data_IF_157915226557
#
_entry.id   IF_157915226557
#
_cell.length_a   1.000
_cell.length_b   1.000
_cell.length_c   1.000
_cell.angle_alpha   90.00
_cell.angle_beta   90.00
_cell.angle_gamma   90.00
#
_symmetry.space_group_name_H-M   'P 1'
#
loop_
_entity.id
_entity.type
_entity.pdbx_description
1 polymer ?
#
# COMPACT_ATOMS: atom_id res chain seq x y z
N UNK A 1 -25.01 -40.49 4.29
CA UNK A 1 -25.71 -39.39 4.61
C UNK A 1 -24.70 -38.39 6.02
N UNK A 2 -24.87 -39.04 6.83
CA UNK A 2 -24.12 -38.47 8.03
C UNK A 2 -22.50 -38.24 8.11
N UNK A 3 -21.86 -38.69 7.60
CA UNK A 3 -20.44 -38.80 7.55
C UNK A 3 -19.68 -37.79 6.51
N UNK A 4 -20.31 -37.29 5.61
CA UNK A 4 -20.24 -36.27 4.48
C UNK A 4 -20.33 -34.97 5.32
N UNK A 5 -21.40 -34.56 6.09
CA UNK A 5 -21.64 -33.91 6.90
C UNK A 5 -20.63 -33.35 8.09
N UNK A 6 -20.14 -34.35 8.67
CA UNK A 6 -19.18 -34.23 9.43
C UNK A 6 -18.22 -33.86 9.17
N UNK A 7 -17.61 -34.35 7.73
CA UNK A 7 -16.21 -33.82 7.26
C UNK A 7 -16.08 -32.72 6.63
N UNK A 8 -17.66 -32.09 6.23
CA UNK A 8 -17.76 -31.06 5.81
C UNK A 8 -17.51 -29.61 6.87
N UNK A 9 -17.97 -29.83 8.13
CA UNK A 9 -17.82 -29.22 9.14
C UNK A 9 -17.03 -29.13 9.61
N UNK A 10 -15.86 -30.18 10.10
CA UNK A 10 -14.95 -30.61 10.53
C UNK A 10 -13.71 -29.36 9.56
N UNK A 11 -13.67 -29.31 7.85
CA UNK A 11 -13.05 -28.92 7.27
C UNK A 11 -13.66 -27.31 6.95
N UNK A 12 -14.51 -27.27 7.43
CA UNK A 12 -14.63 -25.52 7.79
C UNK A 12 -14.13 -25.00 9.15
N UNK A 13 -14.37 -25.81 9.95
CA UNK A 13 -13.99 -25.43 11.69
C UNK A 13 -12.34 -25.38 11.51
N UNK A 14 -11.40 -26.40 10.49
CA UNK A 14 -9.97 -25.78 10.46
C UNK A 14 -9.66 -24.66 9.59
N UNK A 15 -10.54 -23.98 8.80
CA UNK A 15 -10.36 -23.09 8.15
C UNK A 15 -10.20 -21.98 8.86
N UNK A 16 -11.01 -21.50 10.01
CA UNK A 16 -11.33 -20.54 10.76
C UNK A 16 -10.01 -20.33 11.76
N UNK A 17 -9.45 -21.12 12.61
CA UNK A 17 -8.58 -21.49 13.33
C UNK A 17 -7.60 -20.40 12.86
N UNK A 18 -6.64 -20.61 11.14
CA UNK A 18 -5.54 -19.83 10.86
C UNK A 18 -5.67 -18.54 10.65
N UNK A 19 -6.89 -18.21 10.45
CA UNK A 19 -7.20 -16.29 10.60
C UNK A 19 -7.55 -15.91 11.74
N UNK A 20 -7.81 -16.75 12.36
CA UNK A 20 -8.28 -16.24 14.05
C UNK A 20 -6.96 -16.03 14.65
N UNK A 21 -6.21 -16.77 14.92
CA UNK A 21 -4.60 -16.82 15.40
C UNK A 21 -3.65 -15.01 14.78
N UNK A 22 -3.90 -15.38 13.06
CA UNK A 22 -2.93 -14.15 12.90
C UNK A 22 -3.68 -12.67 13.19
N UNK A 23 -5.02 -12.44 13.59
CA UNK A 23 -5.81 -11.68 14.29
C UNK A 23 -5.60 -11.50 15.69
N UNK A 24 -5.66 -12.24 16.43
CA UNK A 24 -5.23 -12.16 17.93
C UNK A 24 -3.58 -11.71 17.87
N UNK A 25 -2.33 -12.69 17.20
CA UNK A 25 -1.42 -11.69 17.41
C UNK A 25 -1.08 -10.29 16.94
N UNK A 26 -1.80 -9.75 15.51
CA UNK A 26 -1.78 -8.70 15.41
C UNK A 26 -2.23 -7.93 16.44
N UNK A 27 -3.54 -7.92 17.30
CA UNK A 27 -4.00 -7.17 18.12
C UNK A 27 -2.90 -7.15 19.49
N UNK A 28 -2.44 -8.30 19.78
CA UNK A 28 -1.51 -8.43 20.84
C UNK A 28 -0.11 -7.62 20.27
N UNK A 29 0.40 -7.74 19.38
CA UNK A 29 1.52 -6.79 18.87
C UNK A 29 0.93 -5.30 19.15
N UNK A 30 -0.62 -4.95 18.86
CA UNK A 30 -0.51 -3.80 18.74
C UNK A 30 -0.58 -3.01 20.46
N UNK A 31 -1.25 -3.69 20.95
CA UNK A 31 -1.48 -3.82 22.82
C UNK A 31 0.13 -3.66 23.45
N UNK A 32 1.13 -4.61 22.51
CA UNK A 32 2.06 -4.07 23.07
C UNK A 32 2.94 -2.90 22.86
N UNK A 33 2.59 -2.70 21.53
CA UNK A 33 3.19 -0.85 21.37
C UNK A 33 2.47 0.07 21.94
N UNK A 34 1.25 -0.14 22.07
CA UNK A 34 0.50 0.74 23.01
C UNK A 34 0.82 1.17 24.38
N UNK A 35 1.12 -0.13 24.89
CA UNK A 35 2.01 -0.67 26.54
C UNK A 35 3.66 0.02 26.55
N UNK A 36 4.39 0.19 25.38
CA UNK A 36 5.65 -0.24 24.95
C UNK A 36 5.27 2.25 25.27
N UNK A 37 4.79 2.70 24.35
CA UNK A 37 4.70 4.08 24.69
C UNK A 37 3.93 4.85 25.87
N UNK A 38 3.12 3.54 26.69
CA UNK A 38 2.60 4.27 27.83
C UNK A 38 3.86 4.19 29.16
N UNK A 39 4.56 3.11 28.77
CA UNK A 39 5.82 2.73 29.80
C UNK A 39 7.02 4.11 29.82
N UNK A 40 6.85 4.81 28.39
CA UNK A 40 7.39 6.27 28.53
C UNK A 40 7.15 6.69 29.16
N UNK A 41 5.93 7.53 29.27
CA UNK A 41 5.34 7.81 30.60
C UNK A 41 6.18 8.06 32.01
N UNK A 42 5.75 6.74 32.56
CA UNK A 42 6.44 6.34 33.61
C UNK A 42 7.83 6.37 33.33
N UNK A 43 8.70 6.05 32.95
CA UNK A 43 9.97 6.55 32.72
C UNK A 43 10.53 7.98 32.96
N UNK A 44 9.62 8.83 32.31
CA UNK A 44 9.72 10.26 32.21
C UNK A 44 9.16 11.26 33.51
N UNK A 45 8.17 10.56 34.07
CA UNK A 45 7.36 11.27 35.03
C UNK A 45 8.18 11.55 36.32
N UNK A 46 8.98 10.58 36.59
CA UNK A 46 9.66 10.82 38.22
C UNK A 46 11.00 11.95 37.53
N UNK A 47 10.84 12.48 36.94
CA UNK A 47 12.08 13.78 36.55
C UNK A 47 10.76 15.12 36.21
N UNK A 48 9.43 15.07 35.80
CA UNK A 48 8.70 16.06 36.20
C UNK A 48 8.00 16.69 37.44
N UNK A 49 7.78 15.59 38.30
CA UNK A 49 7.64 16.08 39.46
C UNK A 49 6.03 16.60 39.61
N UNK A 50 5.41 15.64 38.90
CA UNK A 50 3.92 15.98 38.53
C UNK A 50 2.87 15.72 39.87
N UNK A 51 2.10 16.73 40.30
CA UNK A 51 1.14 16.74 41.58
C UNK A 51 0.29 15.51 40.88
N UNK A 52 -0.18 15.11 41.92
CA UNK A 52 -1.05 13.68 41.76
C UNK A 52 -1.07 13.02 40.60
N UNK A 53 0.40 12.54 40.10
CA UNK A 53 0.84 11.92 39.46
C UNK A 53 0.32 10.37 39.01
N UNK A 54 -0.70 9.83 39.97
CA UNK A 54 -1.70 8.44 39.64
C UNK A 54 -2.75 9.10 38.95
N UNK A 55 -3.38 10.52 39.19
CA UNK A 55 -4.38 11.04 38.67
C UNK A 55 -4.67 10.97 37.33
N UNK A 56 -3.45 11.44 36.59
CA UNK A 56 -2.77 12.08 35.55
C UNK A 56 -2.56 11.08 35.04
N UNK A 57 -2.02 10.05 35.58
CA UNK A 57 -1.69 8.56 34.52
C UNK A 57 -2.94 7.74 34.42
N UNK A 58 -3.63 7.56 35.33
CA UNK A 58 -4.70 7.30 34.89
C UNK A 58 -5.68 7.92 33.43
N UNK A 59 -5.44 9.64 33.58
CA UNK A 59 -6.18 9.95 32.40
C UNK A 59 -5.07 10.17 31.51
N UNK A 60 -4.28 9.80 31.18
CA UNK A 60 -3.41 9.75 29.79
C UNK A 60 -3.54 8.04 29.20
N UNK A 61 -3.49 6.83 30.75
CA UNK A 61 -3.96 5.82 30.27
C UNK A 61 -5.37 5.48 30.00
N UNK A 62 -6.45 6.06 30.05
CA UNK A 62 -8.15 6.47 29.41
C UNK A 62 -7.39 7.13 28.22
N UNK A 63 -7.05 8.47 27.75
CA UNK A 63 -6.63 9.09 26.64
C UNK A 63 -6.49 7.88 25.81
N UNK A 64 -5.30 7.28 25.87
CA UNK A 64 -4.65 6.48 25.10
C UNK A 64 -5.48 5.24 24.77
N UNK A 65 -6.40 4.52 25.44
CA UNK A 65 -7.41 3.47 25.46
C UNK A 65 -7.97 4.01 24.20
N UNK A 66 -8.56 5.20 24.41
CA UNK A 66 -9.62 5.79 23.60
C UNK A 66 -9.06 5.95 22.27
N UNK A 67 -7.69 6.39 22.06
CA UNK A 67 -7.54 6.77 20.88
C UNK A 67 -6.57 5.96 20.20
N UNK A 68 -6.33 4.70 20.78
CA UNK A 68 -6.34 3.05 20.46
C UNK A 68 -7.66 2.24 19.81
N UNK A 69 -8.46 2.22 20.68
CA UNK A 69 -9.89 2.01 20.31
C UNK A 69 -10.64 2.49 19.21
N UNK A 70 -9.99 3.59 18.36
CA UNK A 70 -10.75 4.19 17.45
C UNK A 70 -10.37 3.15 16.30
N UNK A 71 -9.27 2.44 16.28
CA UNK A 71 -9.63 2.04 14.63
C UNK A 71 -10.61 0.52 15.04
N UNK A 72 -11.13 0.47 15.94
CA UNK A 72 -11.96 -0.75 16.11
C UNK A 72 -13.40 -0.10 15.82
N UNK A 73 -13.88 1.09 16.72
CA UNK A 73 -14.66 1.80 16.80
C UNK A 73 -15.82 2.01 15.38
N UNK A 74 -15.07 2.46 14.60
CA UNK A 74 -15.84 2.55 13.58
C UNK A 74 -16.71 1.37 12.35
N UNK A 75 -16.01 0.37 13.23
CA UNK A 75 -16.47 -1.15 12.28
C UNK A 75 -18.03 -1.52 13.24
N UNK A 76 -17.76 -1.01 14.48
CA UNK A 76 -19.47 -1.45 15.35
C UNK A 76 -20.44 -0.01 15.05
N UNK A 77 -20.23 0.73 14.14
CA UNK A 77 -21.14 1.64 13.79
C UNK A 77 -21.45 2.04 11.86
N UNK A 78 -23.20 1.76 12.30
CA UNK A 78 -23.82 1.83 10.93
C UNK A 78 -23.07 2.90 9.86
N UNK A 79 -22.96 2.43 8.68
CA UNK A 79 -23.05 3.30 7.70
C UNK A 79 -23.19 4.34 7.95
N UNK A 80 -22.20 5.80 7.74
CA UNK A 80 -22.37 7.14 7.85
C UNK A 80 -21.41 7.36 8.26
N UNK A 81 -21.20 9.15 7.60
CA UNK A 81 -20.03 10.25 7.65
C UNK A 81 -19.48 9.76 8.98
N UNK A 82 -20.28 9.79 9.87
CA UNK A 82 -19.49 9.55 11.20
C UNK A 82 -18.48 8.37 11.76
N UNK A 83 -19.47 7.61 10.79
CA UNK A 83 -18.22 6.04 10.96
C UNK A 83 -17.07 6.58 10.35
N UNK A 84 -17.25 7.01 8.96
CA UNK A 84 -16.27 7.57 7.84
C UNK A 84 -14.98 7.79 8.65
N UNK A 85 -15.37 8.99 9.31
CA UNK A 85 -14.67 10.32 9.92
C UNK A 85 -13.87 9.05 11.40
N UNK A 86 -14.64 8.30 11.99
CA UNK A 86 -14.15 7.63 12.76
C UNK A 86 -12.80 6.63 12.24
N UNK A 87 -13.29 6.09 11.23
CA UNK A 87 -12.17 4.67 10.28
C UNK A 87 -10.95 5.77 9.80
N UNK A 88 -11.24 7.44 8.67
CA UNK A 88 -10.25 7.61 8.91
C UNK A 88 -9.29 8.35 9.58
N UNK A 89 -9.82 9.08 11.12
CA UNK A 89 -9.07 9.11 12.50
C UNK A 89 -8.27 7.98 13.13
N UNK A 90 -8.66 6.69 13.12
CA UNK A 90 -8.28 5.94 13.04
C UNK A 90 -6.99 5.35 12.54
N UNK A 91 -7.20 5.76 11.14
CA UNK A 91 -5.62 5.34 10.45
C UNK A 91 -4.86 6.25 10.64
N UNK A 92 -5.12 7.63 10.88
CA UNK A 92 -4.33 8.64 11.01
C UNK A 92 -3.55 8.69 12.51
N UNK A 93 -4.08 7.67 13.51
CA UNK A 93 -3.79 7.17 14.80
C UNK A 93 -2.91 6.32 14.67
N UNK A 94 -2.86 5.43 13.78
CA UNK A 94 -1.74 4.58 13.69
C UNK A 94 -0.70 5.07 13.01
N UNK A 95 -0.63 6.10 12.11
CA UNK A 95 0.53 6.81 11.48
C UNK A 95 1.47 7.81 12.84
N UNK A 96 0.65 8.51 13.47
CA UNK A 96 1.21 9.28 14.46
C UNK A 96 1.49 8.56 15.44
N UNK A 97 1.42 6.94 15.79
CA UNK A 97 1.49 6.34 16.82
C UNK A 97 2.76 5.54 16.35
N UNK A 98 2.82 5.17 15.01
CA UNK A 98 4.00 4.48 14.03
C UNK A 98 5.42 6.07 14.55
N UNK A 99 4.99 7.04 14.56
CA UNK A 99 6.36 8.08 14.73
C UNK A 99 6.19 7.88 16.10
N UNK A 100 5.46 8.04 17.48
CA UNK A 100 5.50 8.20 18.43
C UNK A 100 6.52 7.03 18.61
N UNK A 101 6.42 5.74 18.36
CA UNK A 101 7.42 4.96 18.83
C UNK A 101 9.18 4.98 17.76
N UNK A 102 9.17 5.57 16.80
CA UNK A 102 9.86 5.26 16.03
C UNK A 102 10.64 6.91 17.09
N UNK A 103 10.40 8.01 17.50
CA UNK A 103 11.18 8.50 17.82
C UNK A 103 11.50 8.01 19.72
N UNK A 104 10.94 7.38 20.13
CA UNK A 104 10.98 6.65 21.74
C UNK A 104 11.81 6.26 21.40
N UNK A 105 11.92 4.98 20.10
CA UNK A 105 13.13 3.99 19.60
C UNK A 105 14.41 4.84 19.57
N UNK A 106 14.81 5.47 19.01
CA UNK A 106 15.35 6.85 18.38
C UNK A 106 16.04 7.38 19.86
N UNK A 107 15.26 7.83 20.63
CA UNK A 107 15.83 8.41 22.01
C UNK A 107 16.08 7.29 22.51
N UNK A 108 15.96 6.43 22.89
CA UNK A 108 16.41 4.85 23.88
C UNK A 108 17.69 4.73 23.08
N UNK A 109 17.59 4.31 21.69
CA UNK A 109 19.22 4.33 21.35
C UNK A 109 20.00 4.79 21.57
N UNK A 110 19.91 6.46 21.69
CA UNK A 110 21.10 7.18 22.15
C UNK A 110 20.97 7.28 23.31
N UNK A 111 20.23 7.32 24.43
CA UNK A 111 20.59 6.83 25.09
C UNK A 111 21.25 5.35 25.65
N UNK A 112 21.26 4.30 25.15
CA UNK A 112 21.84 3.26 25.28
C UNK A 112 23.42 3.47 24.69
N UNK A 113 23.23 4.36 23.78
CA UNK A 113 24.77 4.55 23.00
C UNK A 113 25.63 5.41 24.05
N UNK A 114 24.73 6.23 24.14
CA UNK A 114 25.49 7.17 25.70
C UNK A 114 25.91 6.54 26.92
N UNK A 115 24.82 5.56 27.31
CA UNK A 115 25.38 4.44 28.12
C UNK A 115 26.97 4.23 28.39
N UNK A 116 26.84 3.26 27.21
CA UNK A 116 27.79 2.40 26.63
C UNK A 116 29.17 3.23 26.92
N UNK A 117 29.13 4.49 25.92
CA UNK A 117 30.14 5.26 25.89
C UNK A 117 30.56 5.73 27.44
N UNK A 118 29.63 6.12 28.09
CA UNK A 118 30.25 6.71 29.34
C UNK A 118 30.87 6.12 30.56
N UNK A 119 30.48 4.46 29.95
CA UNK A 119 31.36 3.29 30.68
C UNK A 119 32.61 4.04 30.66
N UNK A 120 33.11 4.37 29.05
CA UNK A 120 34.17 4.52 29.29
C UNK A 120 34.69 6.21 29.19
N UNK A 121 33.83 6.94 29.12
CA UNK A 121 34.80 8.33 29.60
C UNK A 121 33.84 8.81 30.27
N UNK A 122 34.14 8.94 31.85
CA UNK A 122 33.48 9.51 32.40
C UNK A 122 33.36 11.07 32.69
N UNK A 123 33.80 11.58 32.06
CA UNK A 123 33.80 13.28 31.71
C UNK A 123 32.02 13.48 31.17
N UNK A 124 31.53 12.50 30.31
CA UNK A 124 30.06 12.72 30.07
C UNK A 124 28.85 13.03 31.19
N UNK A 125 29.08 14.61 31.33
CA UNK A 125 27.77 14.23 32.97
C UNK A 125 26.63 13.70 32.50
N UNK A 126 25.71 13.85 33.52
CA UNK A 126 24.20 13.86 33.62
C UNK A 126 23.47 14.18 32.14
N UNK A 127 22.56 12.99 32.15
CA UNK A 127 21.59 13.49 30.68
C UNK A 127 21.17 14.05 30.86
N UNK A 128 20.98 15.19 30.05
CA UNK A 128 19.95 16.12 29.92
C UNK A 128 18.37 15.10 30.30
N UNK A 129 18.39 14.35 30.11
CA UNK A 129 16.30 13.43 29.77
C UNK A 129 16.50 13.32 31.66
N UNK A 130 17.09 13.85 32.54
CA UNK A 130 17.19 13.35 33.72
C UNK A 130 17.15 14.65 34.73
N UNK A 131 16.89 15.66 33.65
CA UNK A 131 16.03 17.05 34.58
C UNK A 131 14.81 17.50 33.65
N UNK A 132 13.90 17.92 34.64
CA UNK A 132 12.41 18.95 34.32
C UNK A 132 12.71 18.82 32.68
N UNK A 133 13.51 20.20 32.48
CA UNK A 133 13.68 20.73 31.37
C UNK A 133 13.63 19.71 30.45
N UNK A 134 14.96 18.59 30.66
CA UNK A 134 15.16 17.88 29.40
C UNK A 134 13.89 16.62 28.90
N UNK A 135 13.13 16.68 30.11
CA UNK A 135 12.12 15.75 29.79
C UNK A 135 10.69 16.39 28.73
N UNK A 136 11.17 17.29 29.27
CA UNK A 136 9.86 18.86 28.52
C UNK A 136 10.11 18.28 27.31
N UNK A 137 11.43 18.93 26.81
CA UNK A 137 11.78 19.13 25.41
C UNK A 137 11.63 17.92 24.65
N UNK A 138 12.14 16.62 25.31
CA UNK A 138 12.23 14.83 24.45
C UNK A 138 10.67 15.20 24.56
N UNK A 139 9.49 15.14 25.27
CA UNK A 139 8.38 15.15 25.46
C UNK A 139 7.53 15.89 23.81
N UNK A 140 8.01 17.66 23.97
CA UNK A 140 7.91 18.06 23.00
C UNK A 140 7.86 17.30 21.46
N UNK A 141 9.63 16.89 21.66
CA UNK A 141 10.15 16.36 20.37
C UNK A 141 9.07 15.13 20.08
N UNK A 142 9.12 14.23 20.66
CA UNK A 142 8.14 13.29 20.31
C UNK A 142 7.31 13.17 20.09
N UNK A 143 6.16 14.08 20.82
CA UNK A 143 4.95 14.39 20.41
C UNK A 143 4.55 15.59 19.28
N UNK A 144 5.53 16.29 19.38
CA UNK A 144 5.63 17.52 18.28
C UNK A 144 5.63 16.88 16.98
N UNK A 145 6.99 16.55 17.22
CA UNK A 145 7.78 15.38 15.56
C UNK A 145 6.77 14.60 15.36
N UNK A 146 5.97 13.90 15.86
CA UNK A 146 5.55 13.02 15.47
C UNK A 146 4.13 13.11 15.03
N UNK A 147 3.75 14.65 15.68
CA UNK A 147 2.30 15.22 14.82
C UNK A 147 2.44 15.88 13.38
N UNK A 148 3.95 16.67 13.53
CA UNK A 148 4.24 17.09 12.65
C UNK A 148 4.61 16.68 11.57
N UNK A 149 5.05 14.92 11.66
CA UNK A 149 5.46 13.84 10.75
C UNK A 149 4.00 13.37 10.08
N UNK A 150 3.25 13.16 11.01
CA UNK A 150 2.10 12.73 10.37
C UNK A 150 1.28 13.40 9.79
N UNK A 151 1.30 14.93 9.87
CA UNK A 151 0.22 16.16 9.42
C UNK A 151 1.17 16.07 7.85
N UNK A 152 2.29 16.62 8.22
CA UNK A 152 3.16 16.60 6.72
C UNK A 152 2.47 15.13 5.91
N UNK A 153 2.91 14.35 6.38
CA UNK A 153 2.64 13.03 5.50
C UNK A 153 0.72 12.72 4.68
N UNK A 154 0.24 13.36 5.62
CA UNK A 154 -1.48 13.50 5.10
C UNK A 154 -1.69 14.11 4.21
N UNK A 155 -0.99 15.90 4.12
CA UNK A 155 -0.58 16.37 2.98
C UNK A 155 -0.15 16.03 1.97
N UNK A 156 1.38 15.69 2.30
CA UNK A 156 1.47 14.73 1.11
C UNK A 156 1.18 14.10 0.56
N UNK A 157 0.43 13.02 1.16
CA UNK A 157 -0.01 12.12 -0.08
C UNK A 157 -0.92 12.40 -0.90
N UNK A 158 -2.29 13.80 -0.65
CA UNK A 158 -2.61 13.91 -1.74
C UNK A 158 -2.38 14.87 -2.54
N UNK A 159 -1.03 15.14 -2.99
CA UNK A 159 -0.09 15.96 -3.91
C UNK A 159 0.43 14.07 -4.72
N UNK A 160 -0.50 14.18 -6.04
CA UNK A 160 -0.44 13.37 -7.22
C UNK A 160 0.97 13.78 -7.60
N UNK A 161 1.91 13.21 -8.11
CA UNK A 161 2.99 13.68 -8.60
C UNK A 161 3.17 13.00 -9.90
N UNK A 162 3.43 13.72 -11.14
CA UNK A 162 3.82 12.94 -12.45
C UNK A 162 5.48 13.03 -12.54
N UNK A 163 5.89 11.75 -12.93
CA UNK A 163 7.22 11.31 -13.06
C UNK A 163 7.11 10.63 -14.30
N UNK A 164 8.60 11.07 -15.21
CA UNK A 164 8.29 10.85 -16.49
C UNK A 164 10.20 9.45 -16.36
N UNK A 165 9.58 8.91 -17.82
CA UNK A 165 10.80 8.14 -18.10
C UNK A 165 11.00 7.54 -19.37
N UNK A 166 12.17 7.63 -20.01
CA UNK A 166 12.38 7.06 -21.52
C UNK A 166 13.10 5.74 -21.49
N UNK A 167 12.38 4.53 -22.29
CA UNK A 167 12.69 3.57 -22.51
C UNK A 167 12.44 3.31 -23.89
N UNK A 168 14.08 2.54 -24.84
CA UNK A 168 13.99 2.29 -26.06
C UNK A 168 14.07 0.28 -25.85
N UNK A 169 13.02 -0.26 -26.34
CA UNK A 169 12.95 -1.75 -27.19
C UNK A 169 13.12 -1.71 -28.30
N UNK A 170 14.18 -2.78 -28.43
CA UNK A 170 14.82 -3.10 -30.03
C UNK A 170 14.33 -4.23 -30.45
N UNK A 171 12.63 -3.61 -30.74
CA UNK A 171 12.09 -4.29 -31.68
C UNK A 171 11.06 -3.29 -32.37
N UNK A 172 11.26 -3.20 -33.69
CA UNK A 172 10.53 -2.43 -34.91
C UNK A 172 9.25 -2.80 -34.76
N UNK A 173 8.03 -1.81 -35.06
CA UNK A 173 6.60 -1.80 -35.01
C UNK A 173 6.48 -0.71 -36.12
N UNK A 174 5.46 -1.16 -37.17
CA UNK A 174 5.06 -0.67 -38.13
C UNK A 174 4.48 0.61 -37.81
N UNK A 175 4.35 2.15 -38.51
CA UNK A 175 3.90 3.07 -38.17
C UNK A 175 3.76 3.27 -36.56
N UNK A 176 4.95 3.21 -35.81
CA UNK A 176 5.18 3.26 -34.45
C UNK A 176 6.08 3.98 -33.94
N UNK A 177 6.91 4.57 -33.74
CA UNK A 177 8.70 5.30 -33.45
C UNK A 177 8.30 5.22 -31.67
N UNK A 178 7.15 5.93 -31.21
CA UNK A 178 6.92 5.97 -29.69
C UNK A 178 6.00 5.71 -29.20
N UNK A 179 5.64 5.23 -28.00
CA UNK A 179 4.70 4.98 -27.40
C UNK A 179 4.47 5.69 -26.22
N UNK A 180 3.29 6.60 -25.63
CA UNK A 180 3.49 7.29 -24.49
C UNK A 180 2.27 6.40 -23.59
N UNK A 181 2.96 5.64 -22.66
CA UNK A 181 2.33 4.42 -21.77
C UNK A 181 2.22 5.31 -20.36
N UNK A 182 0.93 5.97 -19.64
CA UNK A 182 0.66 6.12 -18.30
C UNK A 182 0.64 4.79 -17.11
N UNK A 183 1.61 4.25 -16.74
CA UNK A 183 0.83 3.74 -15.11
C UNK A 183 0.22 3.98 -13.91
N UNK A 184 -0.39 3.91 -13.53
CA UNK A 184 -0.95 3.63 -12.06
C UNK A 184 -1.18 2.52 -11.66
N UNK A 185 -1.21 2.51 -10.69
CA UNK A 185 -1.22 1.11 -9.44
C UNK A 185 -1.77 1.65 -8.27
N UNK A 186 -2.51 0.75 -7.15
CA UNK A 186 -2.58 1.04 -5.81
C UNK A 186 -3.32 2.66 -5.76
N UNK A 187 -4.34 2.12 -6.46
CA UNK A 187 -5.55 3.57 -5.82
C UNK A 187 -6.16 3.36 -4.77
N UNK A 188 -6.40 1.71 -4.24
CA UNK A 188 -6.52 1.69 -2.60
C UNK A 188 -8.35 2.60 -2.69
N UNK A 189 -8.93 2.66 -3.67
CA UNK A 189 -10.56 2.87 -3.78
C UNK A 189 -11.22 2.46 -2.41
N UNK A 190 -11.29 3.33 -1.40
CA UNK A 190 -12.32 2.78 -0.27
C UNK A 190 -12.74 4.34 0.53
N UNK A 191 -12.28 3.83 2.18
CA UNK A 191 -12.37 4.84 3.54
C UNK A 191 -11.43 5.69 3.05
N UNK A 192 -10.22 6.01 2.69
CA UNK A 192 -9.28 6.52 2.53
C UNK A 192 -8.96 7.30 1.40
N UNK A 193 -9.39 7.08 0.21
CA UNK A 193 -9.22 7.25 -1.48
C UNK A 193 -10.86 7.62 -1.84
N UNK A 194 -10.93 8.50 -2.34
CA UNK A 194 -12.41 8.58 -2.85
C UNK A 194 -11.92 9.79 -4.16
N UNK A 195 -13.60 9.96 -4.83
CA UNK A 195 -13.66 10.71 -6.08
C UNK A 195 -13.28 11.39 -6.01
N UNK A 196 -12.68 12.42 -5.12
CA UNK A 196 -12.34 14.03 -5.74
C UNK A 196 -10.63 13.74 -5.69
N UNK A 197 -10.09 12.50 -5.16
CA UNK A 197 -8.69 12.18 -5.41
C UNK A 197 -8.60 11.36 -6.73
N UNK A 198 -9.63 10.78 -7.09
CA UNK A 198 -9.63 10.23 -8.73
C UNK A 198 -10.01 11.12 -9.21
N UNK A 199 -10.77 12.02 -9.32
CA UNK A 199 -10.64 13.05 -10.17
C UNK A 199 -9.30 13.83 -11.16
N UNK A 200 -8.30 14.07 -9.41
CA UNK A 200 -7.55 15.18 -10.09
C UNK A 200 -6.20 13.65 -10.57
N UNK A 201 -6.69 12.70 -10.61
CA UNK A 201 -5.75 11.88 -11.24
C UNK A 201 -5.71 11.52 -12.74
N UNK A 202 -7.69 11.47 -12.93
CA UNK A 202 -7.46 11.33 -14.19
C UNK A 202 -7.80 12.79 -14.74
N UNK A 203 -7.79 13.78 -14.66
CA UNK A 203 -7.18 15.33 -15.41
C UNK A 203 -5.79 14.93 -15.59
N UNK A 204 -4.70 14.59 -14.72
CA UNK A 204 -3.30 14.14 -14.64
C UNK A 204 -2.99 13.48 -15.82
N UNK A 205 -3.63 12.67 -15.78
CA UNK A 205 -3.58 11.46 -17.15
C UNK A 205 -4.03 11.98 -18.63
N UNK A 206 -5.08 12.49 -18.33
CA UNK A 206 -5.50 13.34 -19.82
C UNK A 206 -4.75 14.17 -20.15
N UNK A 207 -4.27 14.81 -19.34
CA UNK A 207 -2.96 16.16 -19.56
C UNK A 207 -1.68 15.44 -20.30
N UNK A 208 -1.07 14.16 -20.52
CA UNK A 208 -0.16 13.50 -21.09
C UNK A 208 -0.49 13.44 -22.15
N UNK A 209 -1.76 12.98 -22.60
CA UNK A 209 -2.17 12.56 -23.86
C UNK A 209 -1.94 11.19 -24.09
N UNK A 210 -2.10 9.98 -23.26
CA UNK A 210 -1.32 8.80 -23.07
C UNK A 210 -1.94 8.54 -24.57
N UNK A 211 -0.88 7.11 -25.24
CA UNK A 211 -1.42 6.45 -26.04
C UNK A 211 -2.00 4.71 -25.32
N UNK A 212 -1.73 4.31 -24.38
CA UNK A 212 -2.00 3.38 -23.62
C UNK A 212 -1.43 3.75 -22.04
N UNK A 213 -2.85 3.35 -21.23
CA UNK A 213 -3.07 3.11 -19.73
C UNK A 213 -3.43 2.31 -19.46
N UNK A 214 -2.13 1.58 -18.01
CA UNK A 214 -2.21 0.40 -17.09
C UNK A 214 -2.38 0.75 -16.14
N UNK A 215 -3.10 -0.01 -15.49
CA UNK A 215 -3.66 0.03 -13.75
C UNK A 215 -2.69 -1.57 -13.15
N UNK A 216 -1.55 -1.37 -12.60
CA UNK A 216 -1.43 -2.42 -12.15
C UNK A 216 -1.87 -3.05 -10.78
N UNK A 217 -2.83 -2.94 -10.63
CA UNK A 217 -3.23 -3.80 -9.39
C UNK A 217 -3.84 -2.72 -7.93
N UNK A 218 -4.25 -3.64 -7.30
CA UNK A 218 -4.92 -2.41 -5.83
C UNK A 218 -5.62 -1.59 -6.41
N UNK A 219 -6.67 -1.72 -6.63
CA UNK A 219 -7.88 -0.59 -7.24
C UNK A 219 -8.61 -0.32 -6.17
N UNK A 220 -8.99 -1.48 -5.14
CA UNK A 220 -9.94 -1.25 -3.94
C UNK A 220 -8.83 -1.69 -3.07
N UNK A 221 -9.80 -1.26 -1.82
CA UNK A 221 -9.15 -1.55 -0.60
C UNK A 221 -10.03 -2.75 -0.27
N UNK A 222 -9.92 -4.13 -0.41
CA UNK A 222 -10.85 -5.12 -0.09
C UNK A 222 -11.95 -4.86 0.34
N UNK A 223 -12.79 -3.47 0.75
CA UNK A 223 -13.88 -3.27 1.13
C UNK A 223 -14.90 -2.71 0.07
N UNK A 224 -15.77 -3.50 -0.77
CA UNK A 224 -16.32 -2.93 -1.42
C UNK A 224 -17.65 -1.73 -1.06
N UNK A 225 -17.71 -1.78 0.20
CA UNK A 225 -18.79 -1.10 0.66
C UNK A 225 -18.30 0.20 1.68
N UNK A 226 -16.94 0.18 1.45
CA UNK A 226 -16.10 1.50 1.76
C UNK A 226 -15.81 2.29 1.06
N UNK A 227 -16.17 2.07 -0.51
CA UNK A 227 -16.86 3.31 -1.75
C UNK A 227 -17.57 4.50 -0.94
N UNK A 228 -17.07 5.33 -1.34
CA UNK A 228 -17.96 7.19 -0.78
C UNK A 228 -19.07 7.02 -1.62
N UNK A 229 -18.70 6.69 -3.12
CA UNK A 229 -19.84 6.89 -4.50
C UNK A 229 -19.51 6.21 -5.72
N UNK A 230 -19.93 4.57 -5.56
CA UNK A 230 -19.10 3.65 -6.69
C UNK A 230 -19.40 4.46 -7.48
N UNK A 231 -20.42 4.83 -8.40
CA UNK A 231 -21.02 4.92 -9.75
C UNK A 231 -20.36 6.15 -9.76
N UNK A 232 -20.34 7.38 -9.03
CA UNK A 232 -19.04 8.52 -9.69
C UNK A 232 -17.90 8.60 -9.70
N UNK A 233 -17.01 7.49 -8.90
CA UNK A 233 -16.36 6.65 -9.33
C UNK A 233 -15.94 6.27 -10.42
N UNK A 234 -16.57 5.14 -11.30
CA UNK A 234 -16.86 4.34 -11.86
C UNK A 234 -17.17 5.64 -13.36
N UNK A 235 -17.70 6.56 -13.63
CA UNK A 235 -18.61 7.58 -14.09
C UNK A 235 -16.99 8.74 -14.26
N UNK A 236 -16.32 8.81 -13.43
CA UNK A 236 -14.89 9.51 -13.25
C UNK A 236 -13.51 9.17 -13.89
N UNK A 237 -13.30 7.34 -13.47
CA UNK A 237 -12.40 6.77 -13.91
C UNK A 237 -12.56 6.37 -15.52
N UNK A 238 -13.96 6.49 -16.12
CA UNK A 238 -14.71 6.19 -17.54
C UNK A 238 -13.78 7.33 -18.09
N UNK A 239 -13.92 8.64 -17.16
CA UNK A 239 -13.15 10.05 -17.51
C UNK A 239 -11.41 9.91 -18.62
N UNK A 240 -10.83 8.48 -18.25
CA UNK A 240 -9.33 8.26 -18.85
C UNK A 240 -9.75 7.99 -20.02
N UNK A 241 -8.69 9.15 -21.26
CA UNK A 241 -8.37 9.26 -22.60
C UNK A 241 -7.50 9.00 -22.71
N UNK A 242 -7.21 7.78 -23.66
CA UNK A 242 -5.82 6.71 -24.34
C UNK A 242 -6.29 6.33 -25.86
N UNK A 243 -5.41 6.81 -26.80
CA UNK A 243 -5.57 5.85 -27.98
C UNK A 243 -5.72 4.65 -28.22
N UNK A 244 -5.33 3.49 -27.11
CA UNK A 244 -5.22 1.97 -27.25
C UNK A 244 -5.92 1.78 -26.19
N UNK A 245 -6.84 2.02 -25.37
CA UNK A 245 -7.76 1.78 -24.21
C UNK A 245 -6.45 1.79 -22.76
N UNK A 246 -7.68 1.74 -21.56
CA UNK A 246 -7.61 1.55 -20.14
C UNK A 246 -7.71 0.17 -19.95
N UNK A 247 -6.18 -0.44 -19.56
CA UNK A 247 -6.13 -1.50 -18.95
C UNK A 247 -5.57 -2.13 -17.30
N UNK A 248 -6.09 -3.03 -16.84
CA UNK A 248 -6.03 -3.67 -15.48
C UNK A 248 -5.35 -4.83 -15.07
N UNK A 249 -5.14 -5.29 -14.15
CA UNK A 249 -4.76 -6.28 -13.39
C UNK A 249 -5.44 -6.13 -12.23
N UNK A 250 -5.76 -7.26 -11.54
CA UNK A 250 -6.07 -7.20 -10.29
C UNK A 250 -4.96 -7.40 -8.97
N UNK A 251 -4.69 -6.97 -7.93
CA UNK A 251 -3.93 -6.89 -6.86
C UNK A 251 -4.39 -7.80 -6.08
N UNK A 252 -3.30 -7.78 -4.49
CA UNK A 252 -3.85 -9.11 -3.49
C UNK A 252 -4.96 -8.00 -2.13
N UNK A 253 -4.87 -6.20 -2.71
CA UNK A 253 -6.32 -5.91 -1.99
C UNK A 253 -7.40 -5.82 -2.44
N UNK A 254 -7.71 -6.45 -4.21
CA UNK A 254 -8.72 -6.22 -5.07
C UNK A 254 -9.74 -7.71 -4.32
N UNK A 255 -9.54 -8.19 -3.01
CA UNK A 255 -10.26 -9.32 -2.45
C UNK A 255 -11.01 -8.59 -1.98
N UNK A 256 -12.27 -9.33 -1.59
CA UNK A 256 -13.19 -9.50 -0.13
C UNK A 256 -12.41 -10.01 1.55
N UNK A 257 -11.74 -9.03 2.45
CA UNK A 257 -10.92 -8.97 3.04
C UNK A 257 -11.75 -8.33 4.37
N UNK A 258 -11.68 -8.65 5.60
CA UNK A 258 -11.82 -7.41 6.28
C UNK A 258 -10.20 -6.53 6.83
N UNK A 259 -10.65 -5.42 6.76
CA UNK A 259 -9.52 -4.51 7.03
C UNK A 259 -9.74 -3.75 8.36
N UNK A 260 -8.57 -3.51 9.20
CA UNK A 260 -8.27 -2.75 10.08
C UNK A 260 -7.21 -2.08 10.15
N UNK A 261 -7.58 -0.79 10.22
CA UNK A 261 -6.73 0.38 10.01
C UNK A 261 -6.04 0.37 8.99
N UNK A 262 -6.95 0.36 7.94
CA UNK A 262 -6.67 0.27 6.55
C UNK A 262 -5.19 -1.40 6.28
N UNK A 263 -5.48 -2.49 6.97
CA UNK A 263 -4.64 -3.10 6.75
C UNK A 263 -5.95 -4.23 6.73
N UNK A 264 -5.08 -5.09 5.81
CA UNK A 264 -6.11 -6.98 5.47
C UNK A 264 -5.88 -7.70 6.70
N UNK A 265 -6.93 -7.94 7.51
CA UNK A 265 -6.44 -9.11 8.39
C UNK A 265 -6.72 -10.38 7.76
N UNK A 266 -7.00 -10.42 6.50
CA UNK A 266 -7.34 -11.27 6.17
C UNK A 266 -5.96 -12.18 5.45
N UNK A 267 -5.87 -13.66 5.77
CA UNK A 267 -4.34 -14.16 5.01
C UNK A 267 -4.55 -15.41 4.10
N UNK A 268 -5.92 -15.42 3.64
CA UNK A 268 -6.21 -16.26 2.94
C UNK A 268 -5.95 -16.20 1.10
N UNK A 269 -4.88 -17.04 0.83
CA UNK A 269 -4.60 -17.22 -1.20
C UNK A 269 -5.76 -17.85 -1.18
N UNK A 270 -7.10 -17.93 -0.77
CA UNK A 270 -8.38 -18.10 -1.68
C UNK A 270 -9.35 -17.36 -1.28
N UNK A 271 -9.22 -16.38 -0.88
CA UNK A 271 -9.71 -14.89 -0.72
C UNK A 271 -10.60 -14.87 -2.48
N UNK A 272 -11.71 -14.31 -2.59
CA UNK A 272 -12.99 -14.07 -3.58
C UNK A 272 -12.73 -12.71 -3.54
N UNK A 273 -12.96 -12.10 -4.78
CA UNK A 273 -12.87 -10.93 -5.55
C UNK A 273 -14.71 -10.61 -4.98
N UNK A 274 -15.18 -9.35 -4.89
CA UNK A 274 -16.68 -8.94 -4.63
C UNK A 274 -17.07 -8.44 -6.26
N UNK A 275 -18.51 -9.75 -6.93
CA UNK A 275 -18.12 -9.36 -8.24
C UNK A 275 -18.80 -8.45 -8.47
N UNK A 276 -18.95 -6.99 -7.37
CA UNK A 276 -19.40 -5.64 -7.80
C UNK A 276 -18.09 -4.97 -8.32
N UNK A 277 -16.79 -5.29 -8.21
CA UNK A 277 -15.19 -4.72 -8.53
C UNK A 277 -15.50 -5.02 -9.94
N UNK A 278 -15.78 -6.14 -10.31
CA UNK A 278 -15.60 -6.86 -11.69
C UNK A 278 -16.93 -5.85 -12.85
N UNK A 279 -18.18 -5.44 -12.19
CA UNK A 279 -18.80 -4.67 -12.54
C UNK A 279 -18.67 -3.21 -12.80
N UNK A 280 -17.89 -2.73 -11.34
CA UNK A 280 -17.98 -1.26 -11.64
C UNK A 280 -16.19 -1.43 -12.60
N UNK A 281 -15.86 -1.96 -12.43
CA UNK A 281 -14.26 -2.29 -13.78
C UNK A 281 -14.75 -1.81 -15.16
N UNK A 282 -16.26 -2.56 -15.54
CA UNK A 282 -16.93 -2.87 -16.86
C UNK A 282 -17.59 -1.12 -17.21
N UNK A 283 -18.24 -0.68 -15.87
CA UNK A 283 -18.61 0.32 -16.08
C UNK A 283 -17.87 1.58 -16.05
N UNK A 284 -16.51 1.77 -15.76
CA UNK A 284 -15.34 2.38 -15.87
C UNK A 284 -14.75 2.18 -16.73
N UNK A 285 -15.21 1.53 -17.97
CA UNK A 285 -14.61 1.64 -19.20
C UNK A 285 -12.83 0.86 -19.26
N UNK A 286 -13.08 -0.17 -18.29
CA UNK A 286 -11.44 -0.53 -17.90
C UNK A 286 -11.20 -1.85 -17.92
N UNK A 287 -10.88 -2.50 -19.26
CA UNK A 287 -10.46 -3.93 -19.35
C UNK A 287 -9.50 -4.49 -18.45
N UNK A 288 -10.29 -5.44 -18.19
CA UNK A 288 -9.31 -6.45 -17.07
C UNK A 288 -8.88 -7.77 -17.83
N UNK A 289 -7.24 -7.96 -17.59
CA UNK A 289 -6.81 -9.06 -18.12
C UNK A 289 -6.10 -9.80 -16.84
N UNK A 290 -6.42 -11.14 -17.03
CA UNK A 290 -6.80 -11.96 -15.69
C UNK A 290 -6.26 -13.58 -16.30
N UNK A 291 -4.58 -13.35 -16.27
CA UNK A 291 -4.00 -14.68 -16.94
C UNK A 291 -4.09 -14.52 -18.47
N UNK A 292 -4.38 -13.68 -19.33
CA UNK A 292 -5.01 -13.20 -20.49
C UNK A 292 -3.49 -12.33 -21.53
N UNK A 293 -4.19 -12.47 -22.67
CA UNK A 293 -3.28 -11.70 -23.62
C UNK A 293 -4.21 -11.23 -24.86
N UNK A 294 -3.63 -10.32 -25.24
CA UNK A 294 -4.06 -9.29 -25.88
C UNK A 294 -3.25 -8.49 -27.09
N UNK A 295 -3.69 -8.88 -28.24
CA UNK A 295 -3.10 -8.15 -29.82
C UNK A 295 -3.62 -7.05 -29.97
N UNK A 296 -3.25 -5.81 -29.34
CA UNK A 296 -3.45 -4.41 -29.75
C UNK A 296 -2.87 -4.45 -30.96
N UNK A 297 -3.88 -3.16 -31.75
CA UNK A 297 -3.82 -2.60 -32.73
C UNK A 297 -3.01 -3.33 -34.28
N UNK A 298 -3.05 -4.85 -34.02
CA UNK A 298 -2.10 -5.83 -34.54
C UNK A 298 -0.41 -5.08 -34.21
N UNK A 299 -0.17 -4.78 -33.16
CA UNK A 299 0.91 -4.03 -32.91
C UNK A 299 1.96 -4.91 -31.89
N UNK A 300 1.37 -4.67 -30.24
CA UNK A 300 2.04 -4.94 -29.70
C UNK A 300 1.48 -6.28 -29.06
N UNK A 301 1.47 -7.02 -28.17
CA UNK A 301 0.83 -7.59 -27.11
C UNK A 301 0.73 -7.11 -25.66
N UNK A 302 -0.14 -6.98 -24.74
CA UNK A 302 -0.66 -6.78 -23.77
C UNK A 302 -0.86 -8.40 -22.53
N UNK A 303 -0.47 -8.06 -22.16
CA UNK A 303 -0.49 -9.48 -20.85
C UNK A 303 -0.92 -9.48 -19.57
N UNK A 304 -1.96 -9.73 -19.09
CA UNK A 304 -2.44 -9.34 -17.88
C UNK A 304 -2.21 -10.39 -17.25
N UNK A 305 -1.60 -10.08 -15.55
CA UNK A 305 -1.12 -11.70 -14.97
C UNK A 305 -2.54 -11.62 -13.35
N UNK A 306 -2.70 -12.80 -13.16
CA UNK A 306 -3.16 -12.97 -11.89
C UNK A 306 -2.40 -12.37 -10.83
N UNK A 307 -2.99 -12.10 -9.80
CA UNK A 307 -1.94 -11.92 -8.66
C UNK A 307 -1.45 -13.19 -8.32
N UNK A 308 0.00 -12.76 -7.69
CA UNK A 308 0.56 -14.34 -6.75
C UNK A 308 0.12 -14.30 -5.56
N UNK A 309 -0.03 -13.68 -4.86
CA UNK A 309 -0.61 -13.75 -3.36
C UNK A 309 -2.30 -13.91 -3.45
N UNK A 310 -3.20 -13.47 -3.71
CA UNK A 310 -4.46 -12.95 -3.67
C UNK A 310 -5.30 -13.06 -5.04
N UNK A 311 -5.92 -14.33 -5.68
CA UNK A 311 -6.29 -13.63 -7.37
C UNK A 311 -7.76 -13.65 -7.27
N UNK A 312 -8.08 -13.39 -6.30
CA UNK A 312 -9.61 -13.37 -6.53
C UNK A 312 -10.43 -14.34 -6.86
N UNK A 313 -9.95 -15.36 -6.80
CA UNK A 313 -10.61 -16.38 -7.91
C UNK A 313 -10.59 -17.80 -6.78
N UNK A 314 -10.49 -17.17 -5.28
CA UNK A 314 -10.45 -18.57 -4.57
C UNK A 314 -9.01 -19.58 -4.80
N UNK A 315 -8.87 -19.76 -5.37
CA UNK A 315 -7.27 -20.40 -5.98
C UNK A 315 -6.51 -19.89 -5.90
N UNK A 316 -5.37 -20.92 -5.65
CA UNK A 316 -3.70 -20.40 -5.61
C UNK A 316 -2.98 -20.36 -7.01
N UNK A 317 -3.78 -20.91 -7.93
CA UNK A 317 -3.71 -21.19 -9.60
C UNK A 317 -3.32 -19.69 -9.95
N UNK A 318 -2.07 -19.27 -10.96
CA UNK A 318 -2.06 -18.58 -12.09
C UNK A 318 -1.41 -19.72 -13.05
N UNK A 319 -1.59 -19.47 -14.55
CA UNK A 319 -0.55 -19.51 -15.54
C UNK A 319 1.16 -19.09 -15.06
N UNK A 320 1.87 -20.08 -15.55
CA UNK A 320 3.39 -19.00 -15.69
C UNK A 320 3.17 -18.36 -16.68
N UNK A 321 4.36 -17.74 -16.84
CA UNK A 321 4.46 -16.08 -17.66
C UNK A 321 4.86 -17.08 -18.91
N UNK A 322 5.83 -18.08 -19.38
CA UNK A 322 6.10 -19.02 -20.27
C UNK A 322 4.53 -19.68 -20.81
N UNK A 323 3.55 -20.01 -19.97
CA UNK A 323 2.38 -20.41 -20.61
C UNK A 323 1.74 -19.32 -21.12
N UNK A 324 1.94 -18.27 -21.05
CA UNK A 324 1.35 -17.36 -21.40
C UNK A 324 1.56 -16.52 -22.35
N UNK A 325 3.27 -16.33 -22.80
CA UNK A 325 3.71 -16.36 -24.04
C UNK A 325 3.74 -17.10 -24.90
N UNK A 326 3.97 -18.49 -24.75
CA UNK A 326 3.92 -19.72 -25.49
C UNK A 326 3.50 -19.60 -27.38
N UNK A 327 2.58 -18.50 -27.78
CA UNK A 327 1.76 -18.95 -28.74
C UNK A 327 2.26 -17.43 -29.33
N UNK A 328 2.59 -16.81 -28.57
CA UNK A 328 3.04 -15.37 -29.23
C UNK A 328 3.99 -15.16 -29.91
N UNK A 329 4.05 -14.12 -31.32
CA UNK A 329 4.73 -13.76 -31.99
C UNK A 329 6.02 -12.60 -31.19
N UNK A 330 7.10 -13.13 -30.23
CA UNK A 330 8.21 -12.72 -30.20
C UNK A 330 9.01 -11.81 -31.21
N UNK A 331 8.35 -10.94 -32.11
CA UNK A 331 9.05 -10.37 -33.13
C UNK A 331 8.00 -9.13 -32.86
N UNK A 332 7.08 -8.86 -32.12
CA UNK A 332 6.67 -7.85 -31.76
C UNK A 332 6.57 -7.48 -29.90
N UNK A 333 6.98 -6.53 -29.76
CA UNK A 333 6.98 -5.66 -27.87
C UNK A 333 5.97 -6.82 -27.35
N UNK A 334 6.17 -6.90 -26.58
CA UNK A 334 5.68 -7.77 -25.34
C UNK A 334 5.49 -7.29 -23.71
N UNK A 335 4.44 -6.34 -23.63
CA UNK A 335 4.34 -5.76 -22.06
C UNK A 335 3.12 -6.55 -21.47
N UNK A 336 3.82 -6.78 -19.92
CA UNK A 336 3.10 -7.66 -18.92
C UNK A 336 2.40 -6.77 -17.93
N UNK A 337 1.94 -6.52 -17.50
CA UNK A 337 0.71 -6.15 -16.16
C UNK A 337 1.11 -7.44 -14.89
N UNK A 338 1.68 -6.93 -14.11
CA UNK A 338 1.96 -8.19 -12.89
C UNK A 338 1.88 -6.91 -11.62
N UNK A 339 0.85 -7.56 -10.59
CA UNK A 339 0.71 -6.21 -9.14
C UNK A 339 1.93 -6.38 -8.82
N UNK A 340 2.51 -7.40 -8.33
CA UNK A 340 3.98 -7.18 -7.35
C UNK A 340 5.36 -7.51 -8.59
N UNK A 341 5.99 -6.64 -7.89
CA UNK A 341 7.26 -6.81 -8.57
C UNK A 341 8.31 -7.96 -8.46
N UNK A 342 7.74 -9.07 -8.92
CA UNK A 342 8.17 -10.88 -8.30
C UNK A 342 8.69 -11.25 -9.71
N UNK A 343 9.34 -12.64 -9.68
CA UNK A 343 9.63 -12.98 -10.78
C UNK A 343 10.46 -12.57 -11.93
N UNK A 344 11.22 -11.62 -11.50
CA UNK A 344 11.80 -11.27 -12.96
C UNK A 344 13.02 -11.67 -13.73
N UNK A 345 13.27 -12.46 -13.54
CA UNK A 345 14.18 -13.64 -14.39
C UNK A 345 13.40 -13.90 -15.58
N UNK A 346 12.17 -14.63 -14.15
CA UNK A 346 11.20 -15.49 -15.43
C UNK A 346 10.41 -14.53 -16.40
N UNK A 347 10.41 -13.76 -16.27
CA UNK A 347 9.65 -12.70 -16.92
C UNK A 347 10.40 -12.15 -18.35
N UNK A 348 12.06 -11.89 -18.03
CA UNK A 348 12.99 -11.71 -19.00
C UNK A 348 13.45 -13.06 -19.75
N UNK A 349 13.18 -14.41 -19.26
CA UNK A 349 13.40 -15.52 -20.12
C UNK A 349 12.24 -15.59 -21.15
N UNK A 350 11.36 -15.67 -20.67
CA UNK A 350 9.93 -15.43 -21.60
C UNK A 350 10.27 -14.71 -22.70
N UNK A 351 10.83 -13.38 -22.77
CA UNK A 351 11.13 -12.85 -24.04
C UNK A 351 9.88 -11.17 -23.39
N UNK A 352 9.73 -10.97 -22.50
CA UNK A 352 9.02 -9.74 -22.27
C UNK A 352 9.92 -8.61 -22.08
N UNK A 353 9.30 -7.72 -22.98
CA UNK A 353 10.27 -6.12 -22.88
C UNK A 353 10.16 -5.24 -21.79
N UNK A 354 8.76 -5.36 -20.99
CA UNK A 354 8.04 -4.46 -20.08
C UNK A 354 7.67 -5.09 -19.08
N UNK A 355 7.75 -4.84 -17.66
CA UNK A 355 7.14 -4.96 -17.04
C UNK A 355 6.48 -3.77 -16.20
N UNK A 356 5.07 -3.70 -16.05
CA UNK A 356 4.61 -2.93 -15.48
C UNK A 356 4.28 -3.40 -13.88
N UNK A 357 4.86 -2.65 -13.19
CA UNK A 357 3.87 -3.10 -11.53
C UNK A 357 3.72 -1.76 -10.81
N UNK A 358 3.14 -2.60 -9.42
CA UNK A 358 2.69 -1.39 -8.01
C UNK A 358 3.52 -2.09 -6.76
N UNK A 359 2.19 -2.53 -5.89
CA UNK A 359 2.51 -3.19 -4.61
C UNK A 359 2.94 -2.28 -3.95
N UNK A 360 4.12 -1.95 -3.93
CA UNK A 360 5.54 -1.44 -2.90
C UNK A 360 5.19 -0.36 -2.41
N UNK A 361 4.66 0.46 -2.83
CA UNK A 361 4.03 2.03 -2.49
C UNK A 361 5.76 2.85 -2.41
N UNK A 362 6.69 2.13 -2.81
CA UNK A 362 8.06 2.49 -2.51
C UNK A 362 8.55 2.45 -1.35
N UNK A 363 7.53 2.30 -0.09
CA UNK A 363 7.60 2.07 1.05
C UNK A 363 6.85 2.75 1.90
N UNK A 364 6.06 3.42 1.16
CA UNK A 364 5.14 4.93 1.27
C UNK A 364 4.96 5.47 2.49
N UNK A 365 5.91 5.33 4.11
CA UNK A 365 6.30 6.09 4.62
C UNK A 365 7.70 5.48 5.39
N UNK A 366 8.52 6.39 5.94
CA UNK A 366 9.43 6.71 6.64
C UNK A 366 9.03 6.08 8.00
N UNK A 367 9.58 4.52 8.82
CA UNK A 367 10.90 4.34 8.70
C UNK A 367 10.55 2.58 7.19
N UNK A 368 9.25 2.47 6.77
CA UNK A 368 9.28 1.36 5.97
C UNK A 368 10.09 1.91 4.42
N UNK A 369 10.44 2.83 3.95
CA UNK A 369 11.54 3.62 2.84
C UNK A 369 12.58 2.41 2.87
N UNK A 370 13.15 2.16 4.13
CA UNK A 370 13.99 2.01 4.16
C UNK A 370 14.52 0.66 3.83
N UNK A 371 13.43 -0.42 4.48
CA UNK A 371 13.26 -1.57 4.30
C UNK A 371 13.36 -2.30 2.37
N UNK A 372 12.33 -1.22 2.19
CA UNK A 372 11.51 -1.82 0.66
C UNK A 372 12.95 -2.22 -0.47
N UNK A 373 13.95 -1.75 -0.03
CA UNK A 373 15.66 -1.95 -1.38
C UNK A 373 15.63 -3.45 -0.98
N UNK A 374 16.23 -4.08 0.50
CA UNK A 374 16.29 -5.54 0.58
C UNK A 374 15.25 -6.10 0.33
N UNK A 375 13.61 -5.83 -0.09
CA UNK A 375 12.85 -6.52 -0.18
C UNK A 375 12.77 -7.44 -1.55
N UNK A 376 12.58 -6.15 -2.32
CA UNK A 376 12.24 -6.38 -3.63
C UNK A 376 13.75 -5.62 -4.76
N UNK A 377 13.65 -6.84 -5.68
CA UNK A 377 15.07 -6.28 -6.47
C UNK A 377 14.70 -5.14 -7.43
N UNK A 378 13.04 -4.47 -7.87
CA UNK A 378 12.49 -3.32 -8.02
C UNK A 378 12.09 -3.05 -7.33
N UNK A 379 12.03 -2.23 -6.46
CA UNK A 379 10.57 -1.40 -5.74
C UNK A 379 10.35 -0.13 -6.00
N UNK A 380 10.94 0.85 -6.91
CA UNK A 380 10.29 1.67 -7.59
C UNK A 380 11.13 2.26 -8.76
N UNK A 381 10.60 2.78 -9.66
CA UNK A 381 11.07 3.45 -10.84
C UNK A 381 11.65 2.16 -12.22
N UNK A 382 12.62 2.80 -13.10
CA UNK A 382 13.02 1.72 -14.11
C UNK A 382 14.20 1.11 -14.00
N UNK A 383 14.20 0.00 -13.81
CA UNK A 383 15.29 -0.49 -13.69
C UNK A 383 15.65 -1.98 -15.28
N UNK A 384 16.34 -1.75 -15.59
CA UNK A 384 16.71 -3.30 -16.83
C UNK A 384 17.58 -4.47 -15.79
N UNK A 385 16.66 -5.45 -16.46
CA UNK A 385 16.87 -6.71 -15.98
C UNK A 385 16.95 -7.61 -17.32
N UNK A 386 18.31 -8.42 -17.71
CA UNK A 386 18.51 -8.96 -18.73
C UNK A 386 18.17 -7.46 -20.15
N UNK A 387 17.19 -8.09 -20.93
CA UNK A 387 16.64 -6.95 -22.38
C UNK A 387 15.53 -6.84 -21.81
N UNK A 388 15.28 -6.99 -20.70
CA UNK A 388 13.51 -6.09 -20.14
C UNK A 388 13.78 -5.03 -19.01
N UNK A 389 12.66 -3.88 -19.21
CA UNK A 389 12.71 -3.02 -18.31
C UNK A 389 11.32 -3.53 -16.91
N UNK A 390 11.50 -3.84 -16.07
CA UNK A 390 10.92 -3.85 -14.57
C UNK A 390 10.59 -2.36 -14.48
N UNK A 391 9.47 -1.62 -14.57
CA UNK A 391 8.61 -0.25 -14.16
C UNK A 391 7.73 -0.77 -12.75
N UNK A 392 8.22 -0.14 -11.92
CA UNK A 392 7.79 0.11 -11.02
C UNK A 392 6.96 1.54 -10.10
N UNK A 393 5.14 1.42 -9.95
CA UNK A 393 4.94 2.58 -9.26
C UNK A 393 4.99 2.88 -7.87
N UNK A 394 5.28 4.12 -7.39
CA UNK A 394 4.84 3.93 -5.88
C UNK A 394 3.25 4.16 -5.54
N UNK A 395 2.28 4.22 -6.42
CA UNK A 395 1.16 4.06 -6.22
C UNK A 395 0.88 5.44 -6.35
N UNK A 396 -0.93 5.36 -6.64
CA UNK A 396 -1.51 7.15 -6.46
C UNK A 396 -2.30 7.28 -5.51
N UNK A 397 -2.78 5.62 -4.59
CA UNK A 397 -3.36 5.89 -3.45
C UNK A 397 -2.68 5.95 -1.82
N UNK A 398 -2.89 5.47 -1.19
CA UNK A 398 -2.63 4.68 0.52
C UNK A 398 -3.04 3.74 1.14
N UNK A 399 -2.32 2.75 1.63
CA UNK A 399 -3.02 1.88 2.20
C UNK A 399 -2.70 2.02 3.93
N UNK A 400 -3.46 1.53 4.52
CA UNK A 400 -3.04 1.64 6.15
C UNK A 400 -3.41 2.94 6.77
N UNK A 401 -1.74 3.49 7.14
CA UNK A 401 -1.78 4.85 7.61
C UNK A 401 -2.05 6.03 6.33
N UNK A 402 -2.94 6.58 6.66
CA UNK A 402 -3.40 7.73 5.43
C UNK A 402 -2.02 8.91 4.99
N UNK A 403 -0.94 8.35 5.31
CA UNK A 403 0.19 9.34 5.00
C UNK A 403 1.57 8.95 4.28
N UNK A 404 1.91 10.01 3.69
CA UNK A 404 3.46 9.46 2.42
C UNK A 404 4.51 10.07 3.55
N UNK A 405 5.51 9.78 3.72
CA UNK A 405 7.00 10.28 4.07
C UNK A 405 8.00 9.74 3.43
N UNK A 406 8.69 10.21 2.49
CA UNK A 406 9.40 10.15 1.96
C UNK A 406 9.24 9.59 0.51
N UNK A 407 8.23 9.50 0.01
CA UNK A 407 8.04 8.91 -1.57
C UNK A 407 6.58 9.78 -1.75
N UNK A 408 6.18 9.79 -2.98
CA UNK A 408 5.36 10.17 -3.62
C UNK A 408 3.72 9.31 -3.96
N UNK A 409 2.87 10.01 -3.61
CA UNK A 409 1.81 9.65 -4.91
C UNK A 409 2.12 10.01 -5.89
N UNK A 410 2.14 8.93 -6.76
CA UNK A 410 2.46 9.11 -8.51
C UNK A 410 1.93 8.41 -9.61
N UNK A 411 1.36 9.02 -10.76
CA UNK A 411 1.50 8.52 -11.85
C UNK A 411 2.53 8.47 -12.78
N UNK A 412 3.48 7.80 -13.54
CA UNK A 412 4.39 7.56 -14.21
C UNK A 412 4.06 7.66 -15.15
N UNK A 413 4.39 8.20 -16.41
CA UNK A 413 4.65 8.67 -17.70
C UNK A 413 5.73 7.59 -18.31
N UNK A 414 5.45 6.76 -18.72
CA UNK A 414 6.52 6.16 -19.74
C UNK A 414 6.32 5.82 -21.01
N UNK A 415 7.69 6.63 -21.99
CA UNK A 415 8.04 6.60 -23.10
C UNK A 415 8.83 5.87 -24.17
N UNK A 416 7.88 5.18 -24.68
CA UNK A 416 8.99 3.77 -24.94
C UNK A 416 9.03 4.23 -26.57
N UNK A 417 10.26 3.66 -26.74
CA UNK A 417 11.00 4.27 -28.32
C UNK A 417 10.71 2.59 -28.62
N UNK A 418 10.95 2.12 -30.11
CA UNK A 418 10.85 1.14 -30.75
C UNK A 418 12.30 1.42 -31.63
N UNK A 419 13.08 0.61 -32.10
CA UNK A 419 14.88 0.38 -32.50
C UNK A 419 14.69 -0.72 -33.05
#
# INVERSE_FOLDING_TARGET
MNESRSRFSKKISGRTQGNGMFKWFMLFVYIVLCSYVFTGWFRWRKWMEIPHWKIVSIGIAFLLLLLASSIFLGKFLPQSEIQLKILQFGNYWIGFLIYVISFILVCDLIWLLRSLLAFKWSWMGEPLIRTKTGVILLAVLVLGGSFLSTLYGAVHAKKIKTTFHDITINKQVDDLKEMKVVLIADLHLGYSVGSKDMQKMVDRINKQHPDLVVLAGDIFDNEYEALDDPKHLSETLHQIQSKYGTYAVYGNHDVKETLVAGFSIGASKKALRDPRMDEFMEEAGITVLEDESELIDQKFYLVGRLDGEKNGRGTSKRKSIEELTADLDQTKPLFVMNHEPDELKEYDKAGVDVLFSGHTHAGQFFPLTIVQPFAWKNYWGVKQIGDMYSIVTSGVGVYGPNIRVGTDSEIMVVTVYFE
#
